data_IF_846974470479
#
_entry.id   IF_846974470479
#
_cell.length_a   1.000
_cell.length_b   1.000
_cell.length_c   1.000
_cell.angle_alpha   90.00
_cell.angle_beta   90.00
_cell.angle_gamma   90.00
#
_symmetry.space_group_name_H-M   'P 1'
#
loop_
_entity.id
_entity.type
_entity.pdbx_description
1 polymer ?
#
# COMPACT_ATOMS: atom_id res chain seq x y z
N UNK A 1 16.04 -15.52 27.41
CA UNK A 1 17.52 -15.44 27.21
C UNK A 1 17.09 -13.90 27.97
N UNK A 2 17.97 -13.18 28.74
CA UNK A 2 17.60 -11.97 29.64
C UNK A 2 18.85 -11.31 28.65
N UNK A 3 18.93 -9.90 28.08
CA UNK A 3 19.48 -8.95 27.64
C UNK A 3 19.56 -7.53 28.33
N UNK A 4 20.51 -7.42 28.55
CA UNK A 4 20.85 -6.07 29.28
C UNK A 4 21.57 -5.21 28.56
N UNK A 5 20.99 -4.03 28.43
CA UNK A 5 21.45 -2.93 28.08
C UNK A 5 22.56 -1.74 28.86
N UNK A 6 23.88 -1.33 28.22
CA UNK A 6 24.40 -0.05 28.87
C UNK A 6 23.66 1.10 29.83
N UNK A 7 23.83 0.94 31.21
CA UNK A 7 22.81 2.24 31.81
C UNK A 7 24.05 3.67 31.38
N UNK A 8 23.17 4.64 31.61
CA UNK A 8 24.12 5.61 31.36
C UNK A 8 23.15 6.70 32.32
N UNK A 9 24.57 7.80 32.98
CA UNK A 9 24.13 8.83 34.10
C UNK A 9 22.67 9.34 33.57
N UNK A 10 22.36 9.40 32.11
CA UNK A 10 21.60 10.53 31.55
C UNK A 10 20.76 9.62 29.94
N UNK A 11 19.76 9.81 29.81
CA UNK A 11 19.07 9.11 28.95
C UNK A 11 19.57 9.84 27.01
N UNK A 12 20.18 9.07 26.27
CA UNK A 12 20.92 8.90 25.23
C UNK A 12 19.80 9.32 24.32
N UNK A 13 19.99 10.10 23.84
CA UNK A 13 19.15 10.01 22.22
C UNK A 13 19.76 10.21 20.85
N UNK A 14 18.83 9.85 19.88
CA UNK A 14 19.91 10.38 18.88
C UNK A 14 19.69 11.69 18.48
N UNK A 15 21.02 12.37 17.65
CA UNK A 15 20.91 13.82 17.49
C UNK A 15 21.01 13.61 15.84
N UNK A 16 20.03 13.82 15.16
CA UNK A 16 19.68 14.30 13.62
C UNK A 16 19.97 15.27 13.03
N UNK A 17 20.14 16.11 13.62
CA UNK A 17 20.95 17.65 13.36
C UNK A 17 22.22 18.16 13.85
N UNK A 18 23.08 18.12 13.10
CA UNK A 18 24.80 18.67 13.32
C UNK A 18 24.86 20.20 12.29
N UNK A 19 25.09 20.96 13.00
CA UNK A 19 25.45 22.56 12.33
C UNK A 19 26.13 22.64 11.30
N UNK A 20 27.19 21.72 11.58
CA UNK A 20 28.74 21.11 10.78
C UNK A 20 28.00 20.91 9.30
N UNK A 21 26.43 20.48 9.29
CA UNK A 21 26.19 20.16 7.80
C UNK A 21 26.88 20.68 6.36
N UNK A 22 26.96 22.07 6.67
CA UNK A 22 27.12 23.18 5.68
C UNK A 22 28.69 23.01 5.33
N UNK A 23 29.35 22.35 5.86
CA UNK A 23 31.08 22.72 5.98
C UNK A 23 32.36 22.03 5.41
N UNK A 24 31.80 20.86 4.87
CA UNK A 24 33.09 19.87 4.65
C UNK A 24 33.55 20.30 2.89
N UNK A 25 34.29 20.86 2.91
CA UNK A 25 34.87 20.92 1.67
C UNK A 25 35.84 19.48 1.16
N UNK A 26 34.84 18.62 0.62
CA UNK A 26 35.59 17.59 -0.10
C UNK A 26 35.91 17.75 -1.63
N UNK A 27 36.79 17.28 -1.96
CA UNK A 27 37.14 17.44 -3.70
C UNK A 27 36.93 16.35 -4.19
N UNK A 28 36.23 15.91 -4.66
CA UNK A 28 36.13 15.01 -5.94
C UNK A 28 37.56 14.46 -6.66
N UNK A 29 37.82 13.23 -6.76
CA UNK A 29 38.56 12.53 -7.58
C UNK A 29 38.16 13.18 -8.96
N UNK A 30 39.08 13.07 -9.85
CA UNK A 30 38.70 13.22 -11.28
C UNK A 30 38.57 11.91 -12.24
N UNK A 31 37.53 11.71 -11.92
CA UNK A 31 37.20 10.23 -12.47
C UNK A 31 36.62 10.72 -14.37
N UNK A 32 36.80 9.64 -14.83
CA UNK A 32 36.53 9.98 -16.33
C UNK A 32 35.21 9.59 -16.36
N UNK A 33 34.54 10.44 -17.11
CA UNK A 33 32.88 10.37 -17.47
C UNK A 33 32.20 8.73 -18.12
N UNK A 34 33.54 8.51 -18.47
CA UNK A 34 33.24 6.91 -19.17
C UNK A 34 32.34 5.62 -18.19
N UNK A 35 32.91 6.04 -16.95
CA UNK A 35 32.95 4.79 -16.19
C UNK A 35 31.54 4.75 -15.49
N UNK A 36 31.03 6.41 -15.24
CA UNK A 36 29.53 6.50 -15.13
C UNK A 36 28.70 6.12 -15.85
N UNK A 37 28.46 5.94 -16.94
CA UNK A 37 27.48 5.41 -17.61
C UNK A 37 27.84 3.59 -17.70
N UNK A 38 28.62 3.06 -17.38
CA UNK A 38 28.57 1.68 -17.38
C UNK A 38 27.75 0.91 -15.99
N UNK A 39 28.04 1.64 -14.52
CA UNK A 39 27.66 1.13 -13.64
C UNK A 39 26.19 1.51 -13.36
N UNK A 40 25.71 2.47 -13.86
CA UNK A 40 24.32 2.91 -13.83
C UNK A 40 23.61 2.09 -14.92
N UNK A 41 24.34 2.09 -15.93
CA UNK A 41 23.22 1.48 -17.23
C UNK A 41 23.45 -0.60 -16.75
N UNK A 42 24.38 -1.06 -15.98
CA UNK A 42 24.45 -2.14 -15.61
C UNK A 42 23.34 -2.57 -14.10
N UNK A 43 23.17 -1.33 -13.28
CA UNK A 43 21.92 -0.92 -12.64
C UNK A 43 20.68 -0.97 -12.88
N UNK A 44 20.75 -0.10 -14.33
CA UNK A 44 19.17 0.18 -14.77
C UNK A 44 18.67 -1.44 -15.02
N UNK A 45 19.75 -2.02 -15.98
CA UNK A 45 19.47 -3.48 -16.93
C UNK A 45 18.85 -4.19 -15.85
N UNK A 46 19.78 -4.25 -14.54
CA UNK A 46 19.48 -5.18 -14.02
C UNK A 46 19.40 -4.78 -12.41
N UNK A 47 17.77 -4.44 -12.12
CA UNK A 47 17.71 -3.50 -10.17
C UNK A 47 17.95 -4.74 -9.69
N UNK A 48 18.06 -5.90 -9.93
CA UNK A 48 17.96 -7.13 -8.57
C UNK A 48 19.56 -7.17 -8.66
N UNK A 49 20.26 -6.88 -9.31
CA UNK A 49 22.11 -7.40 -9.06
C UNK A 49 22.37 -6.84 -7.56
N UNK A 50 22.76 -7.23 -6.84
CA UNK A 50 23.68 -6.97 -5.54
C UNK A 50 24.82 -5.98 -6.08
N UNK A 51 25.14 -4.88 -5.67
CA UNK A 51 26.11 -4.33 -5.62
C UNK A 51 27.22 -4.73 -5.14
N UNK A 52 28.61 -4.70 -6.24
CA UNK A 52 30.13 -5.38 -5.84
C UNK A 52 30.79 -4.20 -4.82
N UNK A 53 31.92 -4.69 -3.91
CA UNK A 53 32.09 -3.60 -3.42
C UNK A 53 33.46 -2.48 -4.57
N UNK A 54 33.26 -2.94 -5.47
CA UNK A 54 33.90 -1.84 -6.48
C UNK A 54 32.60 -0.70 -6.97
N UNK A 55 31.45 -1.14 -7.44
CA UNK A 55 30.48 -0.70 -7.33
C UNK A 55 30.49 0.27 -6.05
N UNK A 56 30.33 0.10 -5.21
CA UNK A 56 30.08 0.40 -3.73
C UNK A 56 30.89 1.54 -3.96
N UNK A 57 32.06 1.19 -3.73
CA UNK A 57 33.39 2.52 -3.75
C UNK A 57 33.21 4.06 -4.70
N UNK A 58 32.72 2.82 -6.24
CA UNK A 58 32.99 4.21 -7.37
C UNK A 58 31.89 4.99 -6.93
N UNK A 59 30.57 4.32 -6.14
CA UNK A 59 29.56 4.97 -6.10
C UNK A 59 29.58 6.26 -5.34
N UNK A 60 30.28 5.64 -4.11
CA UNK A 60 30.63 6.64 -2.85
C UNK A 60 31.49 7.61 -3.59
N UNK A 61 33.00 7.31 -4.00
CA UNK A 61 33.76 8.67 -4.45
C UNK A 61 32.93 8.95 -5.98
N UNK A 62 31.80 9.44 -6.62
CA UNK A 62 31.31 9.89 -7.61
C UNK A 62 29.96 10.52 -7.00
N UNK A 63 29.67 10.66 -6.06
CA UNK A 63 28.14 11.18 -5.09
C UNK A 63 28.06 12.20 -5.70
N UNK A 64 28.90 13.03 -5.56
CA UNK A 64 28.68 14.64 -6.47
C UNK A 64 28.33 14.65 -7.25
N UNK A 65 28.85 14.21 -8.02
CA UNK A 65 28.61 13.92 -9.72
C UNK A 65 27.21 13.52 -10.00
N UNK A 66 27.22 12.17 -9.12
CA UNK A 66 25.80 11.44 -9.42
C UNK A 66 24.55 12.48 -8.35
N UNK A 67 24.37 13.82 -7.81
CA UNK A 67 23.25 14.15 -7.55
C UNK A 67 22.30 14.99 -8.19
N UNK A 68 22.95 15.25 -9.89
CA UNK A 68 22.06 15.72 -11.07
C UNK A 68 21.81 14.64 -11.46
N UNK A 69 21.86 13.01 -11.37
CA UNK A 69 20.87 12.14 -12.30
C UNK A 69 20.18 11.27 -10.90
N UNK A 70 18.63 11.51 -11.14
CA UNK A 70 17.86 11.17 -10.26
C UNK A 70 17.80 9.36 -9.93
N UNK A 71 17.99 8.88 -10.89
CA UNK A 71 18.19 7.34 -10.77
C UNK A 71 19.36 6.68 -10.50
N UNK A 72 20.42 7.36 -10.07
CA UNK A 72 21.10 6.64 -9.10
C UNK A 72 21.29 6.41 -7.76
N UNK A 73 20.35 7.41 -7.01
CA UNK A 73 19.76 7.59 -5.97
C UNK A 73 20.37 6.54 -5.08
N UNK A 74 19.06 5.69 -5.85
CA UNK A 74 19.05 3.78 -5.28
C UNK A 74 20.49 3.45 -4.62
N UNK A 75 20.63 3.42 -6.20
CA UNK A 75 22.51 2.40 -5.81
C UNK A 75 23.04 3.44 -4.73
N UNK A 76 23.33 4.76 -4.96
CA UNK A 76 24.07 5.57 -3.86
C UNK A 76 24.04 5.04 -2.43
N UNK A 77 22.21 5.12 -2.56
CA UNK A 77 21.83 4.58 -0.72
C UNK A 77 22.44 3.09 -0.65
N UNK A 78 22.33 2.44 -1.23
CA UNK A 78 22.79 1.00 -0.86
C UNK A 78 24.74 0.96 -0.79
N UNK A 79 25.47 2.41 -1.47
CA UNK A 79 26.89 1.62 -1.43
C UNK A 79 27.19 2.67 0.00
N UNK A 80 26.17 3.38 1.00
CA UNK A 80 26.73 4.32 2.49
C UNK A 80 26.52 2.80 2.91
N UNK A 81 27.63 3.04 3.70
CA UNK A 81 28.16 2.44 5.24
C UNK A 81 26.83 3.21 6.44
N UNK A 82 26.19 2.80 6.73
CA UNK A 82 25.23 2.80 7.93
C UNK A 82 25.49 2.64 8.97
N UNK A 83 26.76 2.11 9.58
CA UNK A 83 27.41 1.93 11.00
C UNK A 83 28.60 3.03 11.10
N UNK A 84 28.83 4.12 9.77
CA UNK A 84 29.49 5.14 9.80
C UNK A 84 28.91 6.11 9.61
N UNK A 85 29.10 6.91 10.81
CA UNK A 85 28.16 8.38 11.56
C UNK A 85 28.43 9.65 10.14
N UNK A 86 29.74 9.58 9.43
CA UNK A 86 29.96 10.62 8.88
C UNK A 86 29.72 10.40 7.58
N UNK A 87 29.41 9.04 6.76
CA UNK A 87 28.95 8.78 5.54
C UNK A 87 27.74 9.00 5.51
N UNK A 88 26.80 8.58 6.76
CA UNK A 88 25.50 9.46 7.06
C UNK A 88 25.21 10.26 7.16
N UNK A 89 25.86 11.18 7.62
CA UNK A 89 25.37 12.53 7.78
C UNK A 89 25.64 13.28 6.48
N UNK A 90 26.66 12.63 5.76
CA UNK A 90 27.00 13.04 4.00
C UNK A 90 25.69 12.93 2.98
N UNK A 91 25.22 11.46 3.05
CA UNK A 91 24.29 10.98 2.93
C UNK A 91 22.73 11.81 2.99
N UNK A 92 22.67 12.27 4.52
CA UNK A 92 21.55 13.19 4.71
C UNK A 92 21.76 14.67 3.68
N UNK A 93 22.76 14.94 3.80
CA UNK A 93 22.96 16.17 3.38
C UNK A 93 22.61 16.22 1.70
N UNK A 94 23.43 14.95 0.90
CA UNK A 94 23.16 14.73 -0.65
C UNK A 94 21.85 14.73 -0.63
N UNK A 95 21.02 14.13 -0.29
CA UNK A 95 19.47 13.62 -0.31
C UNK A 95 19.01 15.34 -0.31
N UNK A 96 18.84 16.27 0.23
CA UNK A 96 18.86 17.73 0.00
C UNK A 96 19.32 18.69 -1.34
N UNK A 97 20.44 18.03 -2.00
CA UNK A 97 20.92 18.33 -3.05
C UNK A 97 20.37 17.47 -4.22
N UNK A 98 20.36 16.09 -3.63
CA UNK A 98 19.70 15.29 -5.12
C UNK A 98 18.56 16.04 -5.67
N UNK A 99 18.84 15.43 -7.26
CA UNK A 99 17.70 15.46 -8.47
C UNK A 99 16.44 14.87 -7.85
N UNK A 100 15.07 15.67 -7.78
CA UNK A 100 14.32 14.88 -7.40
C UNK A 100 13.58 13.51 -7.92
N UNK A 101 13.72 12.33 -7.56
CA UNK A 101 13.07 11.27 -8.52
C UNK A 101 11.84 11.18 -8.81
N UNK A 102 12.12 10.16 -9.94
CA UNK A 102 10.05 10.20 -10.50
C UNK A 102 9.75 9.33 -8.74
N UNK A 103 7.86 9.49 -8.49
CA UNK A 103 7.69 8.50 -7.98
C UNK A 103 7.82 7.03 -7.86
N UNK A 104 8.34 6.60 -9.12
CA UNK A 104 8.40 5.12 -9.54
C UNK A 104 9.84 4.69 -9.03
N UNK A 105 10.88 5.91 -8.99
CA UNK A 105 11.91 5.62 -8.16
C UNK A 105 12.04 5.76 -6.54
N UNK A 106 11.13 6.98 -5.87
CA UNK A 106 11.27 7.03 -4.82
C UNK A 106 10.50 5.98 -4.03
N UNK A 107 9.26 4.68 -5.10
CA UNK A 107 8.67 3.75 -4.27
C UNK A 107 9.60 2.66 -3.73
N UNK A 108 10.57 2.28 -4.61
CA UNK A 108 11.90 1.72 -4.94
C UNK A 108 12.51 1.98 -3.17
N UNK A 109 12.72 3.22 -2.64
CA UNK A 109 13.40 3.26 -1.36
C UNK A 109 12.10 3.18 -0.08
N UNK A 110 11.14 2.61 -0.16
CA UNK A 110 10.48 2.12 0.53
C UNK A 110 10.00 0.57 0.77
N UNK A 111 11.68 0.08 0.18
CA UNK A 111 11.52 -1.41 0.37
C UNK A 111 12.32 -1.73 1.89
N UNK A 112 12.45 -3.02 1.41
CA UNK A 112 12.96 -3.71 3.31
C UNK A 112 14.85 -3.41 3.34
N UNK A 113 14.96 -2.74 1.99
CA UNK A 113 16.57 -2.78 1.80
C UNK A 113 16.89 -1.09 2.34
N UNK A 114 15.98 -0.39 2.64
CA UNK A 114 16.04 0.92 3.23
C UNK A 114 15.64 1.25 4.24
N UNK A 115 15.78 1.09 5.75
CA UNK A 115 15.41 0.96 7.07
C UNK A 115 15.08 2.72 7.79
N UNK A 116 16.18 3.32 7.27
CA UNK A 116 16.28 4.61 7.65
C UNK A 116 14.91 5.41 7.35
N UNK A 117 14.93 6.02 8.57
CA UNK A 117 13.59 7.02 9.05
C UNK A 117 13.70 8.06 7.89
N UNK A 118 14.85 8.96 7.45
CA UNK A 118 15.50 9.90 6.36
C UNK A 118 14.96 9.53 5.19
N UNK A 119 16.03 8.87 5.05
CA UNK A 119 15.76 8.15 3.59
C UNK A 119 14.29 7.63 3.55
N UNK A 120 13.65 7.44 3.77
CA UNK A 120 11.82 6.55 3.92
C UNK A 120 10.86 7.84 3.90
N UNK A 121 11.37 9.06 4.75
CA UNK A 121 10.79 10.66 4.86
C UNK A 121 10.95 11.08 3.23
N UNK A 122 12.27 10.90 3.01
CA UNK A 122 12.08 11.54 1.56
C UNK A 122 11.71 10.91 0.71
N UNK A 123 11.29 9.53 0.64
CA UNK A 123 10.81 8.81 -0.48
C UNK A 123 9.60 9.47 -0.68
N UNK A 124 8.86 9.24 0.51
CA UNK A 124 7.32 9.97 1.04
C UNK A 124 7.13 11.02 0.49
N UNK A 125 8.07 12.09 0.80
CA UNK A 125 8.09 13.47 0.50
C UNK A 125 7.84 13.38 -1.14
N UNK A 126 9.14 12.72 -1.97
CA UNK A 126 8.75 12.37 -3.25
C UNK A 126 7.47 12.05 -3.94
N UNK A 127 6.40 11.25 -3.01
CA UNK A 127 5.61 10.65 -3.37
C UNK A 127 4.60 11.68 -3.03
N UNK A 128 4.08 13.12 -2.70
CA UNK A 128 3.59 13.84 -2.12
C UNK A 128 2.64 14.55 -3.32
N UNK A 129 3.07 15.00 -4.55
CA UNK A 129 2.54 14.93 -5.72
C UNK A 129 2.19 14.19 -6.53
N UNK A 130 1.60 12.98 -6.18
CA UNK A 130 1.19 11.63 -6.43
C UNK A 130 -0.26 12.03 -6.33
N UNK A 131 -0.54 12.01 -7.66
CA UNK A 131 -3.02 12.25 -7.67
C UNK A 131 -3.31 11.12 -6.91
N UNK A 132 -4.05 11.18 -6.46
CA UNK A 132 -4.99 9.73 -5.48
C UNK A 132 -5.50 8.32 -6.80
N UNK A 133 -5.79 9.20 -7.91
CA UNK A 133 -6.24 7.68 -8.58
C UNK A 133 -5.04 6.82 -9.02
N UNK A 134 -3.50 7.78 -8.73
CA UNK A 134 -2.50 7.16 -9.57
C UNK A 134 -1.59 6.47 -8.53
N UNK A 135 -2.21 6.74 -6.95
CA UNK A 135 -1.12 7.01 -5.54
C UNK A 135 -2.31 5.29 -5.15
N UNK A 136 -4.13 5.25 -5.26
CA UNK A 136 -4.61 3.77 -5.54
C UNK A 136 -3.94 2.72 -6.17
N UNK A 137 -3.38 2.99 -7.03
CA UNK A 137 -2.82 2.08 -7.97
C UNK A 137 -1.23 1.35 -7.46
N UNK A 138 -0.78 1.86 -6.17
CA UNK A 138 0.44 1.27 -5.42
C UNK A 138 0.14 1.23 -3.81
N UNK A 139 -1.59 1.76 -3.76
CA UNK A 139 -1.55 1.15 -2.43
C UNK A 139 -1.50 -0.38 -1.60
N UNK A 140 -1.61 -1.31 -2.45
CA UNK A 140 -1.51 -2.78 -1.61
C UNK A 140 0.40 -2.70 -1.85
N UNK A 141 1.11 -2.30 -2.45
CA UNK A 141 2.78 -2.16 -2.05
C UNK A 141 2.83 -1.74 -0.93
N UNK A 142 2.44 -0.49 -1.17
CA UNK A 142 2.39 0.72 0.16
C UNK A 142 1.68 0.54 1.20
N UNK A 143 0.84 -0.74 1.45
CA UNK A 143 0.33 -1.14 2.78
C UNK A 143 1.38 -2.23 3.16
N UNK A 144 1.90 -3.00 2.13
CA UNK A 144 3.00 -3.68 2.43
C UNK A 144 4.20 -3.17 2.85
N UNK A 145 4.84 -2.15 2.53
CA UNK A 145 5.73 -1.23 3.06
C UNK A 145 5.82 -0.66 4.31
N UNK A 146 4.78 -0.78 5.08
CA UNK A 146 4.39 -0.34 6.29
C UNK A 146 5.18 -1.45 7.49
N UNK A 147 5.15 -2.77 6.68
CA UNK A 147 5.80 -3.87 7.73
C UNK A 147 7.06 -3.69 7.64
N UNK A 148 8.02 -2.57 7.42
CA UNK A 148 8.85 -2.67 7.05
C UNK A 148 9.71 -1.32 7.66
N UNK A 149 8.44 -0.40 8.52
CA UNK A 149 8.53 0.47 9.23
C UNK A 149 9.52 -0.01 10.51
N UNK A 150 10.41 0.81 10.89
CA UNK A 150 10.86 0.54 12.40
C UNK A 150 9.97 0.87 13.31
N UNK A 151 8.98 1.53 13.40
CA UNK A 151 8.45 2.47 14.02
C UNK A 151 6.55 2.44 13.85
N UNK A 152 5.71 2.25 14.48
CA UNK A 152 4.45 2.50 14.17
C UNK A 152 4.42 4.09 13.76
N UNK A 153 4.46 5.48 14.13
CA UNK A 153 4.79 6.47 13.66
C UNK A 153 5.59 6.77 12.71
N UNK A 154 5.42 6.58 11.76
CA UNK A 154 6.22 6.76 9.88
C UNK A 154 5.78 7.84 9.26
N UNK A 155 6.84 8.25 8.80
CA UNK A 155 6.35 9.19 7.13
C UNK A 155 5.35 8.44 6.62
N UNK A 156 5.78 7.58 6.25
CA UNK A 156 4.78 6.58 5.27
C UNK A 156 3.02 6.31 5.69
N UNK A 157 3.73 6.12 7.37
CA UNK A 157 1.84 5.82 8.37
C UNK A 157 1.10 7.31 8.05
N UNK A 158 1.67 8.34 7.94
CA UNK A 158 1.42 9.82 8.59
C UNK A 158 0.54 10.01 7.01
N UNK A 159 1.37 9.80 6.26
CA UNK A 159 1.22 9.93 4.28
C UNK A 159 -0.02 9.22 3.94
N UNK A 160 -0.22 7.66 4.58
CA UNK A 160 -1.31 7.36 4.21
C UNK A 160 -2.86 7.55 4.80
N UNK A 161 -2.24 8.15 6.22
CA UNK A 161 -3.53 8.45 6.86
C UNK A 161 -4.36 9.61 6.08
N UNK A 162 -3.11 10.70 6.15
CA UNK A 162 -3.90 12.10 5.58
C UNK A 162 -3.88 12.03 4.20
N UNK A 163 -3.92 11.17 3.20
CA UNK A 163 -4.10 10.67 1.71
C UNK A 163 -5.51 10.38 2.06
N UNK A 164 -5.46 9.45 2.99
CA UNK A 164 -7.05 8.98 3.26
C UNK A 164 -7.91 9.57 3.78
N UNK A 165 -7.95 10.63 4.30
CA UNK A 165 -8.58 11.22 5.27
C UNK A 165 -9.41 12.23 4.16
N UNK A 166 -8.00 12.76 3.62
CA UNK A 166 -8.56 13.71 2.53
C UNK A 166 -9.25 13.44 1.38
N UNK A 167 -8.91 12.03 1.09
CA UNK A 167 -10.05 11.38 -0.45
C UNK A 167 -10.23 10.48 0.23
N UNK A 168 -11.51 10.24 0.78
CA UNK A 168 -12.44 8.96 1.53
C UNK A 168 -13.11 7.84 0.31
N UNK A 169 -13.19 8.30 -0.75
CA UNK A 169 -13.93 7.56 -1.30
C UNK A 169 -12.81 7.11 -2.66
N UNK A 170 -11.50 8.28 -2.66
CA UNK A 170 -10.66 7.18 -3.84
C UNK A 170 -9.65 6.41 -2.85
N UNK A 171 -8.75 6.99 -1.78
CA UNK A 171 -7.77 6.61 -1.30
C UNK A 171 -7.94 5.22 0.47
N UNK A 172 -9.36 6.02 0.80
CA UNK A 172 -9.59 5.65 2.35
C UNK A 172 -10.07 4.58 2.40
N UNK A 173 -11.10 4.25 1.54
CA UNK A 173 -11.96 3.21 1.72
C UNK A 173 -11.07 1.83 1.25
N UNK A 174 -10.21 1.91 0.03
CA UNK A 174 -9.28 0.70 -0.17
C UNK A 174 -8.61 0.77 0.56
N UNK A 175 -7.52 1.29 1.37
CA UNK A 175 -6.64 1.41 2.43
C UNK A 175 -7.55 0.91 3.63
N UNK A 176 -8.48 1.11 3.96
CA UNK A 176 -9.02 0.74 4.86
C UNK A 176 -9.52 -1.04 4.57
N UNK A 177 -10.03 -1.80 3.34
CA UNK A 177 -9.84 -3.36 3.34
C UNK A 177 -8.89 -4.27 2.94
N UNK A 178 -7.69 -3.18 2.12
CA UNK A 178 -6.41 -3.36 2.46
C UNK A 178 -5.76 -4.08 3.73
N UNK A 179 -5.55 -2.68 4.49
CA UNK A 179 -5.32 -2.61 6.05
C UNK A 179 -5.93 -4.23 6.95
N UNK A 180 -7.26 -3.75 6.97
CA UNK A 180 -8.14 -5.35 7.58
C UNK A 180 -7.95 -6.26 6.67
N UNK A 181 -6.80 -6.57 5.73
CA UNK A 181 -6.68 -7.97 5.11
C UNK A 181 -5.72 -8.28 5.42
N UNK A 182 -4.83 -7.50 6.16
CA UNK A 182 -3.58 -7.47 6.82
C UNK A 182 -3.81 -8.22 8.55
N UNK A 183 -3.66 -9.30 8.58
CA UNK A 183 -3.86 -9.81 10.26
C UNK A 183 -2.63 -8.87 11.35
N UNK A 184 -1.52 -8.94 10.56
CA UNK A 184 -0.31 -8.36 11.73
C UNK A 184 -0.09 -6.94 11.59
N UNK A 185 -0.79 -6.34 10.75
CA UNK A 185 -0.24 -4.87 10.69
C UNK A 185 -1.31 -3.86 12.05
N UNK A 186 -0.53 -2.78 12.02
CA UNK A 186 -0.98 -2.31 13.32
C UNK A 186 -2.36 -1.86 13.40
N UNK A 187 -3.05 -2.32 14.16
CA UNK A 187 -4.59 -2.08 14.21
C UNK A 187 -4.92 -0.35 14.30
N UNK A 188 -3.69 0.52 15.03
CA UNK A 188 -3.45 1.63 14.99
C UNK A 188 -4.01 2.55 13.74
N UNK A 189 -3.45 2.14 12.44
CA UNK A 189 -3.95 3.28 11.25
C UNK A 189 -5.22 2.83 10.86
N UNK A 190 -6.00 1.64 10.66
CA UNK A 190 -7.35 1.29 10.67
C UNK A 190 -8.56 2.42 11.96
N UNK A 191 -7.68 2.19 13.06
CA UNK A 191 -8.69 2.62 14.19
C UNK A 191 -8.81 4.14 13.84
N UNK A 192 -7.58 4.80 13.71
CA UNK A 192 -7.21 6.07 13.76
C UNK A 192 -8.10 6.90 12.33
N UNK A 193 -8.07 5.89 11.42
CA UNK A 193 -8.67 5.94 10.19
C UNK A 193 -10.77 6.22 10.38
N UNK A 194 -10.66 5.34 10.91
CA UNK A 194 -12.13 5.10 11.29
C UNK A 194 -12.59 6.32 12.48
N UNK A 195 -11.85 6.56 13.30
CA UNK A 195 -12.11 8.06 14.05
C UNK A 195 -12.40 9.33 13.59
N UNK A 196 -11.56 9.38 11.98
CA UNK A 196 -11.35 10.55 11.58
C UNK A 196 -11.82 10.54 9.89
N UNK A 197 -12.30 9.63 9.55
CA UNK A 197 -13.49 9.81 8.26
C UNK A 197 -14.71 9.78 8.33
N UNK A 198 -15.11 10.93 9.35
CA UNK A 198 -16.24 10.95 9.25
C UNK A 198 -17.42 10.43 8.89
N UNK A 199 -18.27 10.83 7.84
CA UNK A 199 -19.38 9.99 7.44
C UNK A 199 -19.39 9.29 6.84
N UNK A 200 -17.74 8.60 5.94
CA UNK A 200 -17.49 7.65 5.74
C UNK A 200 -17.09 6.82 6.46
N UNK A 201 -17.37 6.52 7.88
CA UNK A 201 -17.71 5.85 9.03
C UNK A 201 -18.83 4.89 8.77
N UNK A 202 -19.83 5.30 8.02
CA UNK A 202 -21.19 4.54 7.81
C UNK A 202 -21.41 3.87 7.43
N UNK A 203 -20.77 4.07 6.32
CA UNK A 203 -20.22 3.80 4.49
C UNK A 203 -19.71 1.90 4.46
N UNK A 204 -18.55 2.27 5.35
CA UNK A 204 -17.30 1.11 6.27
C UNK A 204 -18.40 0.04 6.76
N UNK A 205 -18.89 1.00 7.68
CA UNK A 205 -19.70 0.10 9.11
C UNK A 205 -20.70 -0.92 8.17
N UNK A 206 -21.54 -0.72 7.48
CA UNK A 206 -22.34 -0.94 6.16
C UNK A 206 -21.47 -2.52 5.44
N UNK A 207 -20.22 -1.83 4.78
CA UNK A 207 -19.47 -2.69 3.78
C UNK A 207 -19.66 -3.80 4.66
N UNK A 208 -18.63 -3.46 6.10
CA UNK A 208 -18.26 -4.45 6.90
C UNK A 208 -19.24 -5.47 7.35
N UNK A 209 -20.72 -4.66 7.80
CA UNK A 209 -21.78 -5.87 7.89
C UNK A 209 -21.94 -7.01 7.01
N UNK A 210 -22.54 -6.14 5.54
CA UNK A 210 -22.78 -6.98 4.39
C UNK A 210 -21.50 -8.13 4.07
N UNK A 211 -19.77 -7.78 4.55
CA UNK A 211 -19.05 -9.13 4.24
C UNK A 211 -19.37 -10.07 5.27
N UNK A 212 -19.80 -9.33 6.76
CA UNK A 212 -19.67 -10.62 7.42
C UNK A 212 -21.27 -11.64 7.33
N UNK A 213 -22.38 -10.74 6.79
CA UNK A 213 -23.46 -11.47 6.26
C UNK A 213 -23.21 -12.38 5.47
N UNK A 214 -22.71 -11.69 3.85
CA UNK A 214 -22.32 -12.96 3.06
C UNK A 214 -21.33 -14.20 3.60
N UNK A 215 -20.50 -13.47 4.33
CA UNK A 215 -19.58 -14.84 5.16
C UNK A 215 -20.05 -15.61 5.66
N UNK A 216 -20.96 -15.28 6.65
CA UNK A 216 -22.14 -16.43 7.49
C UNK A 216 -22.89 -17.12 6.57
N UNK A 217 -23.68 -16.56 5.30
CA UNK A 217 -24.31 -17.19 4.31
C UNK A 217 -23.32 -18.23 3.88
N UNK A 218 -21.91 -18.20 3.27
CA UNK A 218 -20.60 -18.77 2.85
C UNK A 218 -20.68 -20.16 3.69
N UNK A 219 -20.73 -19.45 4.82
CA UNK A 219 -20.63 -20.59 5.89
C UNK A 219 -21.56 -21.61 5.98
N UNK A 220 -22.76 -21.37 6.14
CA UNK A 220 -23.93 -22.43 5.87
C UNK A 220 -23.93 -23.35 4.56
N UNK A 221 -23.74 -22.26 3.09
CA UNK A 221 -23.94 -23.11 1.92
C UNK A 221 -23.05 -24.22 1.95
N UNK A 222 -21.48 -23.71 2.62
CA UNK A 222 -20.57 -25.05 2.87
C UNK A 222 -21.49 -26.20 3.50
N UNK A 223 -22.11 -26.20 4.26
CA UNK A 223 -23.07 -27.25 5.28
C UNK A 223 -23.70 -28.32 4.48
N UNK A 224 -24.71 -27.94 3.37
CA UNK A 224 -25.57 -27.97 2.45
C UNK A 224 -25.18 -29.43 2.14
N UNK A 225 -26.07 -30.20 1.81
CA UNK A 225 -24.95 -31.61 1.41
C UNK A 225 -25.24 -31.75 -0.53
N UNK A 226 -26.45 -30.96 -0.73
CA UNK A 226 -26.27 -31.05 -2.33
C UNK A 226 -26.26 -29.42 -3.01
N UNK A 227 -25.92 -29.52 -4.58
CA UNK A 227 -25.95 -27.87 -4.81
C UNK A 227 -26.70 -27.43 -4.75
N UNK A 228 -27.81 -28.24 -5.15
CA UNK A 228 -29.79 -27.47 -4.75
C UNK A 228 -30.31 -27.05 -3.88
N UNK A 229 -29.24 -27.98 -2.67
CA UNK A 229 -29.77 -27.52 -1.42
C UNK A 229 -29.04 -26.26 -0.71
N UNK A 230 -27.75 -26.12 -1.72
CA UNK A 230 -26.63 -25.01 -1.32
C UNK A 230 -27.34 -23.64 -2.04
N UNK A 231 -27.79 -23.83 -3.22
CA UNK A 231 -28.37 -22.65 -4.05
C UNK A 231 -29.77 -22.27 -3.29
N UNK A 232 -30.52 -23.24 -2.52
CA UNK A 232 -32.20 -22.91 -2.32
C UNK A 232 -31.29 -22.04 -0.52
N UNK A 233 -30.42 -22.82 0.39
CA UNK A 233 -29.85 -21.66 1.54
C UNK A 233 -29.80 -20.73 0.46
N UNK A 234 -28.73 -20.30 0.08
CA UNK A 234 -27.89 -18.96 -0.59
C UNK A 234 -29.51 -18.14 -0.92
N UNK A 235 -30.50 -18.13 -1.87
CA UNK A 235 -31.37 -17.87 -2.09
C UNK A 235 -32.05 -17.07 -1.19
N UNK A 236 -32.78 -17.78 -0.40
CA UNK A 236 -33.84 -18.19 0.96
C UNK A 236 -32.77 -16.82 2.20
N UNK A 237 -31.59 -17.06 2.15
CA UNK A 237 -30.93 -16.42 3.07
C UNK A 237 -30.77 -14.61 2.73
N UNK A 238 -30.40 -14.77 1.12
CA UNK A 238 -30.64 -13.78 1.16
C UNK A 238 -32.03 -12.35 0.81
N UNK A 239 -32.82 -13.39 0.01
CA UNK A 239 -34.43 -13.01 0.28
C UNK A 239 -34.47 -12.40 1.64
N UNK A 240 -34.44 -13.36 2.70
CA UNK A 240 -34.51 -12.57 4.20
C UNK A 240 -33.29 -11.66 5.14
N UNK A 241 -32.52 -11.46 4.10
CA UNK A 241 -30.94 -10.83 4.56
C UNK A 241 -31.17 -9.32 4.86
N UNK A 242 -31.61 -8.84 5.99
CA UNK A 242 -31.89 -7.50 6.89
C UNK A 242 -30.25 -6.47 5.96
N UNK A 243 -30.56 -5.68 5.00
CA UNK A 243 -29.37 -5.18 4.30
C UNK A 243 -29.35 -3.58 4.68
N UNK A 244 -28.36 -3.01 4.65
CA UNK A 244 -29.14 -1.80 4.36
C UNK A 244 -29.39 -0.72 3.43
N UNK A 245 -29.72 0.41 3.72
CA UNK A 245 -30.45 0.82 2.16
C UNK A 245 -30.01 0.67 1.43
N UNK A 246 -29.06 0.96 1.23
CA UNK A 246 -27.77 1.16 0.36
C UNK A 246 -26.18 0.89 1.10
N UNK A 247 -25.15 0.37 0.30
CA UNK A 247 -24.45 -0.29 0.83
C UNK A 247 -22.77 -0.60 -0.67
N UNK A 248 -21.72 -0.48 -0.03
CA UNK A 248 -20.54 -0.43 -1.44
C UNK A 248 -20.16 -1.85 -1.03
N UNK A 249 -19.51 -2.55 -1.93
CA UNK A 249 -19.08 -3.84 -1.78
C UNK A 249 -17.12 -3.47 -1.93
N UNK A 250 -16.14 -4.09 -0.92
CA UNK A 250 -14.99 -3.47 -1.25
C UNK A 250 -14.28 -3.33 -2.38
N UNK A 251 -14.58 -4.33 -3.57
CA UNK A 251 -14.68 -4.23 -5.02
C UNK A 251 -14.61 -3.14 -5.88
N UNK A 252 -15.98 -2.76 -5.33
CA UNK A 252 -16.47 -1.63 -5.91
C UNK A 252 -16.66 -0.37 -5.25
N UNK A 253 -15.66 0.51 -5.01
CA UNK A 253 -15.83 1.36 -3.55
C UNK A 253 -16.32 3.23 -4.11
N UNK A 254 -16.86 2.89 -5.44
CA UNK A 254 -17.73 3.87 -6.13
C UNK A 254 -19.18 4.05 -6.71
N UNK A 255 -19.22 2.52 -6.19
CA UNK A 255 -20.76 1.84 -6.66
C UNK A 255 -21.61 1.57 -5.31
N UNK A 256 -22.64 2.11 -5.11
CA UNK A 256 -23.68 1.21 -4.22
C UNK A 256 -24.52 0.55 -4.82
N UNK A 257 -25.48 -0.23 -4.16
CA UNK A 257 -26.14 -1.40 -4.24
C UNK A 257 -27.01 -1.08 -3.55
N UNK A 258 -28.33 -1.46 -3.76
CA UNK A 258 -29.19 -1.36 -2.85
C UNK A 258 -29.95 -2.50 -2.27
N UNK A 259 -29.46 -3.81 -3.28
CA UNK A 259 -30.04 -4.92 -2.88
C UNK A 259 -29.52 -5.88 -3.62
N UNK A 260 -29.32 -7.38 -3.30
CA UNK A 260 -29.67 -8.65 -4.22
C UNK A 260 -30.42 -8.75 -4.69
N UNK A 261 -30.18 -9.60 -5.93
CA UNK A 261 -31.18 -10.32 -6.73
C UNK A 261 -31.14 -11.80 -6.68
N UNK A 262 -31.98 -12.46 -5.36
CA UNK A 262 -31.43 -13.90 -4.82
C UNK A 262 -32.06 -14.93 -6.11
N UNK A 263 -33.19 -14.51 -6.92
CA UNK A 263 -33.45 -15.34 -8.02
C UNK A 263 -32.60 -15.36 -8.84
N UNK A 264 -31.01 -14.55 -9.10
CA UNK A 264 -30.28 -14.74 -10.00
C UNK A 264 -28.84 -14.92 -9.42
N UNK A 265 -28.77 -15.29 -8.08
CA UNK A 265 -27.63 -16.02 -7.38
C UNK A 265 -27.41 -17.54 -7.47
N UNK A 266 -26.49 -17.93 -7.50
CA UNK A 266 -26.35 -19.21 -7.28
C UNK A 266 -24.98 -19.67 -6.93
N UNK A 267 -24.76 -20.97 -6.48
CA UNK A 267 -23.19 -21.58 -5.83
C UNK A 267 -22.48 -21.84 -7.19
N UNK A 268 -21.23 -21.41 -7.36
CA UNK A 268 -20.61 -21.77 -8.04
C UNK A 268 -20.09 -23.34 -8.43
N UNK A 269 -19.81 -24.26 -9.12
CA UNK A 269 -19.06 -25.58 -8.97
C UNK A 269 -17.22 -25.88 -9.05
N UNK A 270 -17.22 -25.74 -7.28
CA UNK A 270 -16.10 -25.60 -7.41
C UNK A 270 -15.93 -25.89 -5.94
N UNK A 271 -14.63 -26.58 -5.16
CA UNK A 271 -14.74 -27.19 -4.22
C UNK A 271 -14.87 -26.42 -2.60
N UNK A 272 -14.62 -25.39 -2.96
CA UNK A 272 -15.25 -24.05 -1.82
C UNK A 272 -16.31 -23.49 -2.26
N UNK A 273 -16.92 -23.81 -3.07
CA UNK A 273 -18.19 -23.54 -3.14
C UNK A 273 -18.70 -21.62 -2.94
N UNK A 274 -18.03 -20.94 -4.06
CA UNK A 274 -18.53 -19.46 -3.77
C UNK A 274 -19.47 -19.13 -4.45
N UNK A 275 -19.58 -18.08 -3.66
CA UNK A 275 -21.25 -17.11 -4.01
C UNK A 275 -20.98 -16.21 -5.48
N UNK A 276 -21.97 -16.49 -6.54
CA UNK A 276 -21.72 -16.13 -7.61
C UNK A 276 -23.04 -15.21 -7.31
N UNK A 277 -22.99 -13.97 -6.68
CA UNK A 277 -23.82 -12.95 -6.46
C UNK A 277 -24.10 -12.13 -7.57
N UNK A 278 -25.95 -11.42 -7.80
CA UNK A 278 -26.15 -10.42 -8.71
C UNK A 278 -27.00 -9.27 -7.48
N UNK A 279 -26.69 -8.09 -7.68
CA UNK A 279 -26.57 -7.20 -7.27
C UNK A 279 -27.36 -5.72 -7.66
N UNK A 280 -28.19 -5.00 -7.47
CA UNK A 280 -29.07 -3.89 -8.21
C UNK A 280 -28.17 -2.43 -7.90
N UNK A 281 -27.15 -1.93 -8.78
CA UNK A 281 -26.64 -0.46 -8.70
C UNK A 281 -27.57 0.12 -8.21
N UNK A 282 -27.35 1.21 -6.85
CA UNK A 282 -28.16 2.60 -7.19
C UNK A 282 -28.38 3.61 -8.53
N UNK A 283 -29.44 3.51 -8.59
CA UNK A 283 -29.05 4.69 -10.51
C UNK A 283 -28.68 6.35 -9.77
N UNK A 284 -27.93 6.53 -10.98
CA UNK A 284 -27.21 8.10 -10.70
C UNK A 284 -28.48 9.01 -10.29
N UNK A 285 -28.77 10.00 -9.82
CA UNK A 285 -29.61 10.99 -9.80
C UNK A 285 -30.20 11.69 -10.88
N UNK A 286 -29.50 11.56 -12.09
CA UNK A 286 -29.40 12.06 -13.69
C UNK A 286 -30.84 11.50 -14.27
N UNK A 287 -31.65 12.14 -15.25
CA UNK A 287 -32.57 11.43 -15.79
C UNK A 287 -31.98 10.94 -17.13
N UNK A 288 -30.87 10.28 -17.35
CA UNK A 288 -30.74 9.36 -18.97
C UNK A 288 -31.80 9.19 -18.80
N UNK A 289 -31.77 9.06 -20.51
CA UNK A 289 -33.24 8.52 -21.42
C UNK A 289 -32.89 6.96 -21.36
N UNK A 290 -33.59 6.32 -20.94
CA UNK A 290 -33.69 4.93 -20.82
C UNK A 290 -33.22 3.92 -21.92
N UNK A 291 -32.64 3.43 -22.09
CA UNK A 291 -32.40 1.89 -22.57
C UNK A 291 -33.63 1.00 -21.70
N UNK A 292 -33.93 -0.28 -21.66
CA UNK A 292 -34.18 -1.58 -20.85
C UNK A 292 -33.66 -1.96 -20.37
N UNK A 293 -33.84 -2.63 -19.11
CA UNK A 293 -32.89 -3.65 -18.12
C UNK A 293 -32.41 -3.05 -17.26
N UNK A 294 -32.65 -3.37 -15.96
CA UNK A 294 -31.97 -2.59 -14.96
C UNK A 294 -30.80 -3.36 -15.18
N UNK A 295 -29.47 -2.75 -15.16
CA UNK A 295 -28.21 -3.65 -15.03
C UNK A 295 -27.66 -3.80 -13.40
N UNK A 296 -27.86 -5.07 -13.88
CA UNK A 296 -27.66 -5.77 -12.64
C UNK A 296 -25.86 -5.97 -12.61
N UNK A 297 -25.06 -5.63 -11.33
CA UNK A 297 -23.84 -6.48 -11.49
C UNK A 297 -23.36 -7.71 -10.91
N UNK A 298 -22.85 -8.40 -11.45
CA UNK A 298 -22.05 -9.96 -10.51
C UNK A 298 -20.93 -9.46 -10.40
N UNK A 299 -21.13 -10.30 -8.84
CA UNK A 299 -19.73 -10.54 -8.31
C UNK A 299 -19.76 -11.98 -7.83
N UNK A 300 -18.62 -12.48 -7.52
CA UNK A 300 -17.76 -13.58 -6.96
C UNK A 300 -17.75 -13.38 -5.71
N UNK A 301 -18.04 -13.64 -4.39
CA UNK A 301 -18.01 -13.86 -3.11
C UNK A 301 -16.99 -15.42 -2.73
N UNK A 302 -15.96 -15.50 -2.42
CA UNK A 302 -15.33 -16.54 -2.20
C UNK A 302 -14.89 -16.52 -0.86
N UNK A 303 -15.04 -17.51 0.19
CA UNK A 303 -14.85 -17.49 1.31
C UNK A 303 -13.50 -18.83 1.88
N UNK A 304 -12.39 -18.79 2.33
CA UNK A 304 -11.57 -19.63 2.23
C UNK A 304 -10.35 -19.85 1.83
N UNK A 305 -10.18 -18.86 0.79
CA UNK A 305 -9.22 -18.92 -0.36
C UNK A 305 -8.88 -17.70 -0.24
N UNK A 306 -7.27 -17.83 -0.03
CA UNK A 306 -6.59 -16.02 0.04
C UNK A 306 -6.38 -16.11 -1.34
N UNK A 307 -6.65 -14.31 -1.44
CA UNK A 307 -6.79 -13.86 -3.15
C UNK A 307 -5.49 -12.84 -3.55
N UNK A 308 -4.70 -12.89 -2.55
CA UNK A 308 -3.54 -11.96 -2.13
C UNK A 308 -2.77 -12.08 -3.85
N UNK A 309 -2.58 -13.64 -4.18
CA UNK A 309 -1.89 -13.49 -4.94
C UNK A 309 -2.88 -13.33 -6.54
N UNK A 310 -3.93 -13.53 -6.62
CA UNK A 310 -4.88 -12.78 -7.75
C UNK A 310 -4.64 -11.67 -7.50
N UNK A 311 -4.59 -10.75 -6.56
CA UNK A 311 -5.14 -9.22 -6.67
C UNK A 311 -3.75 -8.99 -6.97
N UNK A 312 -2.40 -9.56 -6.57
CA UNK A 312 -1.16 -8.68 -7.08
C UNK A 312 -1.30 -9.24 -8.81
N UNK A 313 -1.57 -10.34 -9.28
CA UNK A 313 -0.96 -10.97 -10.70
C UNK A 313 -2.47 -9.92 -11.58
N UNK A 314 -3.49 -9.55 -11.02
CA UNK A 314 -4.46 -8.52 -11.52
C UNK A 314 -3.91 -6.91 -11.67
N UNK A 315 -3.13 -6.52 -10.83
CA UNK A 315 -2.40 -5.13 -10.97
C UNK A 315 -1.39 -5.11 -11.34
N UNK A 316 -0.69 -6.09 -12.43
CA UNK A 316 0.88 -6.23 -12.84
C UNK A 316 0.17 -6.21 -14.32
#
# INVERSE_FOLDING_TARGET
MVVEFPKYQYPLTYRSYDPVMLSSPWQAPSDSASDLTDVLAAITSDPMRPLTPADKAYLWTSRDALTSTPAALMPFLLSVDWSNRAQVTEAYALLYRWSAPTYLQALQLLSRKFPDPFVRAYAVRCLDSLPDYRLRLYLLQLVQALKYEPHHDSALMRFLFVRAVKSPSEVGYALFWLLQAELHLPLLLSTQYLCHCSTYRLELYQSVYVMRLLEAIAMQVKLQPSKAASEAMLRDRLANAIVPQWFQLPLHPTVFYTSFVPAQCRVMDSAKKPLFLCLVPMKPQQPLPAPSNSICHNTIFKCGDDLRQDQLTLQL
#
